data_IF_521854770101
#
_entry.id   IF_521854770101
#
_cell.length_a   1.000
_cell.length_b   1.000
_cell.length_c   1.000
_cell.angle_alpha   90.00
_cell.angle_beta   90.00
_cell.angle_gamma   90.00
#
_symmetry.space_group_name_H-M   'P 1'
#
loop_
_entity.id
_entity.type
_entity.pdbx_description
1 polymer ?
#
# COMPACT_ATOMS: atom_id res chain seq x y z
N UNK A 1 6.19 -5.96 -16.19
CA UNK A 1 5.41 -5.34 -15.51
C UNK A 1 5.03 -4.30 -14.43
N UNK A 2 4.34 -3.17 -13.87
CA UNK A 2 4.64 -2.07 -13.09
C UNK A 2 3.27 -2.41 -12.11
N UNK A 3 3.77 -2.27 -10.66
CA UNK A 3 3.17 -2.51 -9.45
C UNK A 3 3.47 -1.36 -8.87
N UNK A 4 2.51 -0.94 -7.75
CA UNK A 4 2.86 -0.06 -7.13
C UNK A 4 2.77 -0.65 -5.52
N UNK A 5 3.51 -0.27 -4.64
CA UNK A 5 3.43 -1.02 -3.42
C UNK A 5 3.03 0.18 -2.61
N UNK A 6 1.96 0.28 -1.46
CA UNK A 6 1.83 1.85 -0.74
C UNK A 6 1.89 1.48 0.55
N UNK A 7 2.51 2.09 1.61
CA UNK A 7 2.11 1.81 2.66
C UNK A 7 1.11 2.41 3.56
N UNK A 8 0.45 2.07 4.24
CA UNK A 8 -1.12 2.85 4.43
C UNK A 8 -0.11 4.68 5.14
N UNK A 9 -1.15 5.36 5.24
CA UNK A 9 -0.76 6.46 5.94
C UNK A 9 -0.38 6.80 7.60
N UNK A 10 -0.40 8.04 8.36
CA UNK A 10 -0.39 7.74 9.75
C UNK A 10 -2.08 7.42 10.07
N UNK A 11 -1.54 6.72 11.25
CA UNK A 11 -2.74 6.37 11.72
C UNK A 11 -2.51 6.18 13.62
N UNK A 12 -2.03 7.26 14.18
CA UNK A 12 -1.93 7.73 15.40
C UNK A 12 -1.23 7.09 15.74
N UNK A 13 -1.21 6.92 17.40
CA UNK A 13 -0.10 6.10 18.40
C UNK A 13 -1.11 4.76 18.52
N UNK A 14 0.26 3.54 18.39
CA UNK A 14 -0.37 2.26 18.54
C UNK A 14 -0.51 1.99 20.15
N UNK A 15 0.01 2.84 20.84
CA UNK A 15 0.34 2.61 22.35
C UNK A 15 -1.17 3.16 23.57
N UNK A 16 -1.82 4.03 22.40
CA UNK A 16 -2.80 4.97 23.27
C UNK A 16 -3.89 4.22 22.39
N UNK A 17 -3.80 3.56 21.58
CA UNK A 17 -5.26 2.54 20.92
C UNK A 17 -5.71 1.14 21.42
N UNK A 18 -6.65 1.10 22.51
CA UNK A 18 -7.50 0.72 23.17
C UNK A 18 -8.18 -0.64 22.96
N UNK A 19 -8.49 -0.67 21.36
CA UNK A 19 -9.11 -1.92 21.03
C UNK A 19 -8.29 -2.48 20.08
N UNK A 20 -8.79 -3.20 19.15
CA UNK A 20 -8.23 -4.33 18.23
C UNK A 20 -7.32 -3.49 17.67
N UNK A 21 -6.18 -3.35 17.05
CA UNK A 21 -5.41 -3.07 16.42
C UNK A 21 -5.72 -3.11 14.55
N UNK A 22 -6.36 -3.73 14.79
CA UNK A 22 -6.43 -3.53 13.04
C UNK A 22 -7.97 -2.84 12.56
N UNK A 23 -8.46 -2.36 13.50
CA UNK A 23 -9.60 -1.02 13.69
C UNK A 23 -9.44 -0.01 13.32
N UNK A 24 -7.75 0.66 13.80
CA UNK A 24 -6.95 1.48 14.14
C UNK A 24 -6.96 2.43 12.93
N UNK A 25 -7.59 3.51 13.05
CA UNK A 25 -8.14 4.54 11.35
C UNK A 25 -6.95 4.85 11.49
N UNK A 26 -6.79 5.69 10.37
CA UNK A 26 -6.19 6.76 10.06
C UNK A 26 -6.20 8.14 10.50
N UNK A 27 -5.07 8.70 11.07
CA UNK A 27 -5.35 10.03 11.77
C UNK A 27 -5.75 11.67 11.03
N UNK A 28 -5.91 12.76 11.09
CA UNK A 28 -6.44 13.79 10.16
C UNK A 28 -5.46 14.00 9.12
N UNK A 29 -3.40 13.50 9.58
CA UNK A 29 -2.26 13.77 8.53
C UNK A 29 -2.62 12.28 7.64
N UNK A 30 -2.88 11.12 7.86
CA UNK A 30 -3.54 9.89 7.06
C UNK A 30 -4.15 9.95 5.96
N UNK A 31 -5.52 11.00 6.53
CA UNK A 31 -6.27 11.14 5.81
C UNK A 31 -6.14 12.07 4.82
N UNK A 32 -5.21 13.46 4.63
CA UNK A 32 -4.93 13.85 3.72
C UNK A 32 -3.68 13.09 2.88
N UNK A 33 -2.73 12.09 3.79
CA UNK A 33 -2.15 11.52 2.69
C UNK A 33 -3.09 10.59 1.63
N UNK A 34 -3.97 9.93 1.81
CA UNK A 34 -4.98 9.25 1.46
C UNK A 34 -5.76 10.13 0.19
N UNK A 35 -5.87 10.81 0.55
CA UNK A 35 -6.51 11.85 -0.41
C UNK A 35 -5.89 12.77 -1.62
N UNK A 36 -4.26 12.74 -1.19
CA UNK A 36 -3.11 13.18 -2.33
C UNK A 36 -2.80 12.55 -2.95
N UNK A 37 -2.80 10.72 -2.59
CA UNK A 37 -2.27 9.87 -3.47
C UNK A 37 -2.59 9.27 -4.93
N UNK A 38 -4.30 9.66 -5.01
CA UNK A 38 -4.49 9.94 -6.47
C UNK A 38 -3.98 10.65 -7.49
N UNK A 39 -3.61 11.62 -7.26
CA UNK A 39 -2.86 12.93 -8.08
C UNK A 39 -1.52 12.59 -8.00
N UNK A 40 -0.75 11.90 -6.94
CA UNK A 40 0.83 11.33 -6.89
C UNK A 40 1.18 10.24 -7.60
N UNK A 41 -0.04 9.87 -8.23
CA UNK A 41 -0.05 8.19 -9.35
C UNK A 41 -0.84 8.65 -10.63
N UNK A 42 -0.99 10.04 -10.68
CA UNK A 42 -1.87 9.87 -11.65
C UNK A 42 -1.90 9.89 -13.06
N UNK A 43 0.09 9.50 -13.02
CA UNK A 43 0.87 8.89 -14.68
C UNK A 43 0.86 7.43 -14.77
N UNK A 44 0.07 7.21 -14.15
CA UNK A 44 0.30 5.54 -14.04
C UNK A 44 -1.03 4.84 -14.60
N UNK A 45 -0.79 4.19 -15.45
CA UNK A 45 -2.08 3.24 -15.61
C UNK A 45 -2.56 2.20 -14.50
N UNK A 46 -3.06 2.38 -13.88
CA UNK A 46 -4.04 1.68 -12.57
C UNK A 46 -5.30 1.34 -13.03
N UNK A 47 -5.26 -0.24 -12.59
CA UNK A 47 -6.48 -0.66 -13.00
C UNK A 47 -7.17 -1.98 -11.82
N UNK A 48 -6.05 -1.84 -10.82
CA UNK A 48 -6.82 -2.94 -9.86
C UNK A 48 -5.97 -2.20 -8.03
N UNK A 49 -6.47 -2.16 -7.26
CA UNK A 49 -6.41 -2.47 -5.80
C UNK A 49 -6.39 -2.93 -5.23
N UNK A 50 -5.33 -4.18 -4.69
CA UNK A 50 -5.10 -4.78 -3.25
C UNK A 50 -5.11 -4.08 -1.99
N UNK A 51 -5.50 -4.64 -0.89
CA UNK A 51 -5.07 -3.87 0.64
C UNK A 51 -5.15 -4.96 1.17
N UNK A 52 -4.46 -4.60 2.76
CA UNK A 52 -4.43 -5.04 3.90
C UNK A 52 -6.21 -5.11 4.30
N UNK A 53 -6.62 -6.48 5.02
CA UNK A 53 -7.85 -5.80 5.53
C UNK A 53 -8.05 -4.93 6.76
N UNK A 54 -6.64 -4.51 7.14
CA UNK A 54 -6.68 -3.09 8.46
C UNK A 54 -7.07 -2.22 7.83
N UNK A 55 -8.06 -1.07 8.82
CA UNK A 55 -8.92 -0.35 8.66
C UNK A 55 -7.79 0.89 8.08
N UNK A 56 -6.84 0.69 8.16
CA UNK A 56 -5.49 1.86 8.54
C UNK A 56 -5.21 2.04 6.50
N UNK A 57 -4.93 0.95 6.09
CA UNK A 57 -4.78 0.33 4.41
C UNK A 57 -5.58 0.65 3.80
N UNK A 58 -7.22 0.05 4.24
CA UNK A 58 -8.27 0.41 3.35
C UNK A 58 -8.76 1.82 3.33
N UNK A 59 -8.56 2.33 4.40
CA UNK A 59 -8.82 4.05 4.41
C UNK A 59 -7.60 4.71 3.56
N UNK A 60 -6.54 4.36 3.09
CA UNK A 60 -5.53 5.03 2.63
C UNK A 60 -5.38 4.64 0.97
N UNK A 61 -6.23 3.66 1.02
CA UNK A 61 -6.58 3.58 -0.83
C UNK A 61 -7.83 3.63 -1.57
N UNK A 62 -9.16 3.89 -0.54
CA UNK A 62 -10.35 4.37 -0.61
C UNK A 62 -9.97 5.70 -1.82
N UNK A 63 -9.77 6.79 -1.38
CA UNK A 63 -10.12 7.64 -2.32
C UNK A 63 -9.25 7.76 -4.37
N UNK A 64 -8.37 6.41 -3.72
CA UNK A 64 -7.29 6.33 -5.04
C UNK A 64 -8.09 5.55 -5.85
N UNK A 65 -9.35 4.24 -4.78
CA UNK A 65 -9.95 3.27 -5.94
C UNK A 65 -11.26 4.02 -6.35
N UNK A 66 -11.64 5.21 -5.80
CA UNK A 66 -12.85 5.91 -6.20
C UNK A 66 -12.34 6.80 -7.38
N UNK A 67 -11.07 7.44 -7.01
CA UNK A 67 -10.43 7.78 -8.63
C UNK A 67 -10.16 7.21 -10.10
N UNK A 68 -10.02 6.06 -9.82
CA UNK A 68 -9.54 5.11 -11.08
C UNK A 68 -10.79 4.04 -11.04
N UNK A 69 -11.96 4.50 -10.40
CA UNK A 69 -13.38 3.48 -10.52
C UNK A 69 -13.26 2.16 -10.29
N UNK A 70 -12.55 1.62 -9.50
CA UNK A 70 -12.36 0.32 -9.19
C UNK A 70 -12.90 -0.18 -7.25
N UNK A 71 -13.24 -1.45 -7.49
CA UNK A 71 -13.55 -0.92 -5.84
C UNK A 71 -12.24 -2.54 -5.58
N UNK A 72 -11.98 -2.28 -4.09
CA UNK A 72 -11.09 -2.63 -3.69
C UNK A 72 -11.35 -4.22 -2.92
N UNK A 73 -10.14 -4.59 -2.99
CA UNK A 73 -10.15 -6.09 -2.64
C UNK A 73 -8.88 -6.50 -1.65
N UNK A 74 -9.86 -6.78 -0.11
CA UNK A 74 -8.87 -7.31 0.72
C UNK A 74 -8.14 -8.38 0.71
N UNK A 75 -6.67 -8.91 0.94
CA UNK A 75 -6.12 -9.75 0.69
C UNK A 75 -5.40 -10.15 2.32
N UNK A 76 -5.66 -11.24 2.52
CA UNK A 76 -4.98 -11.39 4.34
C UNK A 76 -3.53 -11.32 3.81
N UNK A 77 -2.75 -11.84 2.93
CA UNK A 77 -1.37 -12.31 2.39
C UNK A 77 -0.95 -10.21 2.59
N UNK A 78 -1.60 -9.60 2.37
CA UNK A 78 -1.10 -7.95 2.76
C UNK A 78 -0.99 -7.44 4.22
N UNK A 79 -1.79 -8.47 5.01
CA UNK A 79 -1.72 -8.13 6.58
C UNK A 79 0.01 -7.78 7.11
N UNK A 80 -0.43 -7.23 8.53
CA UNK A 80 0.88 -7.17 9.26
C UNK A 80 1.33 -8.60 9.73
N UNK A 81 3.00 -8.63 9.12
CA UNK A 81 3.17 -10.39 9.29
C UNK A 81 3.91 -10.85 8.69
N UNK A 82 3.04 -10.42 7.43
CA UNK A 82 2.97 -11.99 6.18
C UNK A 82 4.13 -11.75 5.95
N UNK A 83 4.29 -13.20 5.22
CA UNK A 83 5.14 -13.43 4.56
C UNK A 83 5.83 -12.46 3.43
N UNK A 84 7.03 -12.53 3.02
CA UNK A 84 7.56 -12.30 1.46
C UNK A 84 6.97 -12.80 0.35
N UNK A 85 7.41 -14.51 0.82
CA UNK A 85 7.15 -15.67 -0.52
C UNK A 85 5.46 -14.80 -0.88
N UNK A 86 4.48 -15.01 0.24
CA UNK A 86 3.53 -14.92 0.20
C UNK A 86 2.68 -13.86 -0.59
N UNK A 87 3.57 -12.86 -0.28
CA UNK A 87 2.97 -11.46 -1.19
C UNK A 87 3.67 -11.26 -2.19
N UNK A 88 4.73 -12.17 -2.71
CA UNK A 88 5.44 -12.37 -4.27
C UNK A 88 4.20 -13.04 -4.82
N UNK A 89 3.77 -14.54 -4.35
CA UNK A 89 2.98 -15.25 -4.84
C UNK A 89 1.89 -14.05 -5.32
N UNK A 90 1.38 -13.46 -4.87
CA UNK A 90 0.45 -12.70 -4.93
C UNK A 90 0.41 -11.38 -5.57
N UNK A 91 1.39 -10.93 -5.98
CA UNK A 91 2.21 -10.21 -7.29
C UNK A 91 2.23 -10.98 -8.33
N UNK A 92 2.46 -12.30 -8.49
CA UNK A 92 2.44 -12.85 -9.67
C UNK A 92 1.58 -13.48 -10.19
N UNK A 93 0.10 -13.33 -9.81
CA UNK A 93 -0.68 -13.77 -10.04
C UNK A 93 -1.95 -12.39 -10.27
N UNK A 94 -1.48 -11.47 -10.21
CA UNK A 94 -2.19 -9.81 -9.94
C UNK A 94 -2.28 -9.15 -11.42
N UNK A 95 -1.41 -9.37 -12.10
CA UNK A 95 -0.79 -8.14 -13.47
C UNK A 95 -0.55 -7.36 -13.04
N UNK A 96 0.14 -6.71 -14.19
CA UNK A 96 0.56 -5.28 -14.37
C UNK A 96 -0.83 -4.56 -13.71
N UNK A 97 -0.11 -3.17 -13.75
CA UNK A 97 -1.38 -1.67 -12.83
C UNK A 97 -1.69 -1.99 -11.61
N UNK A 98 -1.35 -3.04 -10.96
CA UNK A 98 -1.94 -3.36 -9.24
C UNK A 98 -1.21 -2.84 -8.66
N UNK A 99 -2.28 -1.94 -7.62
CA UNK A 99 -1.90 -1.39 -6.60
C UNK A 99 -1.89 -2.21 -5.18
N UNK A 100 -0.79 -2.37 -4.55
CA UNK A 100 -0.84 -3.44 -3.26
C UNK A 100 -0.32 -2.47 -1.79
N UNK A 101 -1.90 -2.27 -1.22
CA UNK A 101 -1.49 -1.28 0.14
C UNK A 101 -1.03 -2.43 1.11
N UNK A 102 -0.30 -2.11 2.18
CA UNK A 102 0.26 -2.75 2.82
C UNK A 102 0.96 -2.01 4.63
N UNK A 103 1.72 -2.82 5.00
CA UNK A 103 2.28 -2.47 6.37
C UNK A 103 3.85 -1.99 6.53
N UNK A 104 4.58 -1.41 7.34
CA UNK A 104 5.76 -1.15 7.26
C UNK A 104 6.68 -2.73 7.07
N UNK A 105 6.47 -3.13 8.07
CA UNK A 105 7.49 -4.45 8.03
C UNK A 105 7.23 -5.11 6.80
N UNK A 106 5.92 -5.43 6.00
CA UNK A 106 5.69 -5.95 4.75
C UNK A 106 6.59 -5.18 3.52
N UNK A 107 6.61 -4.03 3.33
CA UNK A 107 7.36 -2.78 2.79
C UNK A 107 9.04 -3.06 2.61
N UNK A 108 9.54 -3.22 4.16
CA UNK A 108 10.80 -4.07 4.41
C UNK A 108 11.13 -4.83 3.58
N UNK A 109 9.94 -5.95 3.73
CA UNK A 109 10.65 -7.33 3.26
C UNK A 109 10.60 -7.23 2.00
N UNK A 110 9.67 -6.22 1.31
CA UNK A 110 9.69 -6.47 -0.38
C UNK A 110 11.08 -5.54 -0.75
N UNK A 111 10.90 -4.78 -0.17
CA UNK A 111 12.13 -3.70 -1.04
C UNK A 111 13.45 -3.14 -0.31
N UNK A 112 13.65 -3.99 1.00
CA UNK A 112 14.50 -4.01 2.12
C UNK A 112 15.01 -2.70 2.74
N UNK A 113 16.61 -2.37 2.56
CA UNK A 113 16.73 -1.24 3.41
C UNK A 113 16.51 0.04 2.58
N UNK A 114 15.65 0.20 2.03
CA UNK A 114 14.96 1.35 1.27
C UNK A 114 14.15 1.91 1.58
N UNK A 115 13.73 2.95 2.23
CA UNK A 115 12.82 3.71 3.47
C UNK A 115 11.76 4.03 2.38
N UNK A 116 9.97 3.28 3.52
CA UNK A 116 9.12 3.67 2.84
C UNK A 116 8.56 4.07 3.85
N UNK A 117 8.30 5.58 4.37
CA UNK A 117 7.60 6.26 5.02
C UNK A 117 5.79 5.82 4.97
N UNK A 118 5.29 6.65 6.11
CA UNK A 118 4.17 6.26 6.04
C UNK A 118 3.14 7.35 5.33
N UNK A 119 2.63 6.48 4.30
CA UNK A 119 2.20 7.07 3.18
C UNK A 119 2.63 7.14 1.91
N UNK A 120 3.90 7.17 1.80
CA UNK A 120 4.73 6.72 0.69
C UNK A 120 4.45 5.32 -0.28
N UNK A 121 5.01 5.32 -1.34
CA UNK A 121 4.94 4.60 -2.01
C UNK A 121 6.22 4.33 -2.79
N UNK A 122 6.60 3.20 -3.48
CA UNK A 122 7.32 2.78 -4.91
C UNK A 122 6.63 2.07 -5.84
N UNK A 123 7.21 2.70 -6.45
CA UNK A 123 6.90 1.96 -8.01
C UNK A 123 7.74 0.90 -8.20
N UNK A 124 7.80 -0.81 -8.98
CA UNK A 124 7.89 -1.82 -8.98
C UNK A 124 7.97 -2.22 -10.68
N UNK A 125 8.90 -2.67 -10.61
CA UNK A 125 9.38 -3.53 -11.96
C UNK A 125 9.10 -5.04 -11.57
N UNK A 126 8.14 -5.24 -11.90
CA UNK A 126 7.71 -7.19 -11.33
C UNK A 126 7.84 -7.99 -12.79
N UNK A 127 8.93 -9.34 -12.76
CA UNK A 127 9.19 -10.13 -13.84
C UNK A 127 9.46 -11.19 -13.27
N UNK A 128 9.65 -12.29 -13.73
CA UNK A 128 9.75 -13.48 -13.85
C UNK A 128 11.27 -13.98 -12.99
N UNK A 129 12.20 -12.73 -12.58
CA UNK A 129 13.15 -12.61 -11.37
C UNK A 129 12.80 -12.30 -10.25
N UNK A 130 11.57 -11.94 -9.65
CA UNK A 130 11.32 -10.89 -8.81
C UNK A 130 10.88 -9.36 -9.05
N UNK A 131 11.05 -8.72 -8.35
CA UNK A 131 10.70 -7.17 -8.31
C UNK A 131 11.84 -6.06 -7.94
N UNK A 132 12.10 -5.49 -8.85
CA UNK A 132 13.05 -3.98 -8.66
C UNK A 132 12.15 -2.70 -8.15
N UNK A 133 12.81 -2.28 -7.06
CA UNK A 133 12.25 -0.99 -7.29
C UNK A 133 12.45 0.01 -8.17
N UNK A 134 11.90 1.36 -8.70
CA UNK A 134 12.58 2.02 -9.66
C UNK A 134 12.19 3.19 -9.13
N UNK A 135 10.69 3.64 -8.66
CA UNK A 135 11.04 4.98 -7.84
C UNK A 135 9.89 4.98 -6.87
N UNK A 136 10.51 6.16 -6.38
CA UNK A 136 10.26 6.28 -4.71
C UNK A 136 9.09 7.19 -4.81
N UNK A 137 7.83 7.19 -4.43
CA UNK A 137 6.74 8.19 -4.63
C UNK A 137 6.51 8.87 -2.96
N UNK A 138 7.41 9.73 -2.61
CA UNK A 138 6.91 10.58 -1.14
C UNK A 138 5.40 10.48 -0.75
N UNK A 139 5.31 10.53 0.50
CA UNK A 139 4.03 10.96 1.29
C UNK A 139 3.78 12.37 0.88
N UNK A 140 2.60 12.74 0.39
CA UNK A 140 1.96 13.86 0.19
C UNK A 140 2.17 14.73 1.33
N UNK A 141 2.60 15.41 1.47
CA UNK A 141 2.53 16.60 2.57
C UNK A 141 1.60 17.50 3.13
#
# INVERSE_FOLDING_TARGET
>A
MIAVLVRHGTAGDRAKWDDDDRLRPLDARGRRQAEALPQALEALHLTRILTSPYVRCVQTVEPLAAAIGVELEEASALGEGAERADVLALLATTGGGTVFCTHGDVCHALVGRRKTPKGSAWVLEAGARGITPVRHVPAPR
#
